data_IF_381485890274
#
_entry.id   IF_381485890274
#
_cell.length_a   1.000
_cell.length_b   1.000
_cell.length_c   1.000
_cell.angle_alpha   90.00
_cell.angle_beta   90.00
_cell.angle_gamma   90.00
#
_symmetry.space_group_name_H-M   'P 1'
#
loop_
_entity.id
_entity.type
_entity.pdbx_description
1 polymer ?
#
# COMPACT_ATOMS: atom_id res chain seq x y z
N UNK A 1 -8.30 -7.68 15.00
CA UNK A 1 -7.26 -6.59 13.98
C UNK A 1 -8.25 -5.77 13.07
N UNK A 2 -7.65 -4.38 13.06
CA UNK A 2 -8.03 -4.09 11.62
C UNK A 2 -6.79 -3.52 11.36
N UNK A 3 -7.26 -2.78 10.01
CA UNK A 3 -5.98 -2.31 9.12
C UNK A 3 -6.93 -1.02 8.23
N UNK A 4 -6.32 0.03 7.99
CA UNK A 4 -6.03 0.64 7.12
C UNK A 4 -5.77 0.44 5.87
N UNK A 5 -6.22 0.13 4.60
CA UNK A 5 -5.66 -0.24 3.17
C UNK A 5 -6.31 0.57 2.33
N UNK A 6 -5.26 1.35 1.65
CA UNK A 6 -5.17 2.55 0.42
C UNK A 6 -4.17 1.51 -0.67
N UNK A 7 -5.40 1.48 -1.76
CA UNK A 7 -5.03 0.90 -3.06
C UNK A 7 -4.78 1.97 -4.23
N UNK A 8 -3.41 1.87 -4.61
CA UNK A 8 -3.48 2.46 -6.14
C UNK A 8 -2.93 3.92 -5.49
N UNK A 9 -2.05 4.26 -4.29
CA UNK A 9 -1.25 5.53 -3.81
C UNK A 9 -0.56 6.06 -4.78
N UNK A 10 0.09 5.64 -5.56
CA UNK A 10 0.70 6.43 -6.43
C UNK A 10 -0.11 6.86 -7.41
N UNK A 11 -0.89 6.59 -8.07
CA UNK A 11 -1.65 6.66 -8.81
C UNK A 11 -2.33 8.11 -8.49
N UNK A 12 -2.49 8.43 -7.64
CA UNK A 12 -3.05 9.72 -6.52
C UNK A 12 -2.15 10.73 -5.98
N UNK A 13 -0.58 10.43 -5.49
CA UNK A 13 -0.07 11.49 -5.31
C UNK A 13 1.25 11.09 -5.51
N UNK A 14 1.71 10.10 -6.86
CA UNK A 14 2.68 9.80 -7.60
C UNK A 14 3.06 11.16 -8.49
N UNK A 15 4.20 11.73 -8.92
CA UNK A 15 4.37 12.88 -9.26
C UNK A 15 4.58 12.26 -11.34
N UNK A 16 3.92 12.20 -11.90
CA UNK A 16 4.05 12.33 -13.15
C UNK A 16 4.34 13.14 -14.20
N UNK A 17 5.95 13.05 -14.72
CA UNK A 17 6.30 13.86 -15.69
C UNK A 17 6.22 15.57 -15.21
N UNK A 18 5.51 16.56 -16.05
CA UNK A 18 5.28 17.94 -15.24
C UNK A 18 4.14 17.66 -14.55
N UNK A 19 3.78 16.82 -14.44
CA UNK A 19 2.00 16.93 -13.58
C UNK A 19 2.25 17.83 -12.22
N UNK A 20 1.36 19.03 -12.57
CA UNK A 20 1.32 19.93 -11.10
C UNK A 20 0.85 19.01 -9.63
N UNK A 21 1.24 19.31 -8.52
CA UNK A 21 0.94 18.53 -7.76
C UNK A 21 -0.14 19.81 -7.20
N UNK A 22 -1.56 19.14 -7.05
CA UNK A 22 -2.28 20.07 -5.91
C UNK A 22 -2.36 20.04 -5.12
N UNK A 23 -3.16 20.95 -3.81
CA UNK A 23 -2.92 21.49 -2.69
C UNK A 23 -3.39 20.06 -1.86
N UNK A 24 -4.46 19.70 -2.44
CA UNK A 24 -5.12 18.38 -1.92
C UNK A 24 -4.25 17.00 -1.80
N UNK A 25 -3.06 17.08 -2.45
CA UNK A 25 -1.64 15.76 -2.87
C UNK A 25 -0.95 16.52 -1.36
N UNK A 26 -0.67 17.43 -0.98
CA UNK A 26 0.24 18.09 -0.31
C UNK A 26 -0.30 17.37 1.11
N UNK A 27 -1.86 17.96 1.52
CA UNK A 27 -2.35 17.57 2.71
C UNK A 27 -2.35 16.24 2.91
N UNK A 28 -3.04 14.75 2.08
CA UNK A 28 -2.79 14.01 1.82
C UNK A 28 -1.21 13.13 2.33
N UNK A 29 -0.25 13.66 1.45
CA UNK A 29 0.80 13.11 1.97
C UNK A 29 1.60 13.85 3.55
N UNK A 30 1.24 15.17 3.63
CA UNK A 30 1.37 15.62 5.48
C UNK A 30 0.57 15.01 6.29
N UNK A 31 -0.50 14.39 5.87
CA UNK A 31 -1.48 13.19 6.89
C UNK A 31 -1.21 12.12 6.92
N UNK A 32 -0.22 11.66 6.17
CA UNK A 32 -0.14 10.41 5.89
C UNK A 32 1.39 10.12 7.17
N UNK A 33 2.19 11.06 6.90
CA UNK A 33 3.41 11.64 7.03
C UNK A 33 3.00 11.62 9.17
N UNK A 34 2.29 12.42 9.09
CA UNK A 34 1.66 12.58 10.70
C UNK A 34 1.36 11.48 11.16
N UNK A 35 0.53 10.49 10.47
CA UNK A 35 -0.18 9.54 10.87
C UNK A 35 1.48 7.85 11.46
N UNK A 36 2.22 8.28 10.54
CA UNK A 36 3.65 7.44 10.09
C UNK A 36 4.01 8.37 11.73
N UNK A 37 4.07 9.08 12.19
CA UNK A 37 5.03 9.60 13.44
C UNK A 37 4.37 9.30 14.85
N UNK A 38 2.69 9.70 14.42
CA UNK A 38 2.44 9.54 15.81
C UNK A 38 0.98 8.47 16.14
N UNK A 39 0.85 7.72 15.27
CA UNK A 39 -0.06 6.68 15.48
C UNK A 39 -1.13 6.89 15.94
N UNK A 40 -0.44 6.89 17.77
CA UNK A 40 -1.83 6.95 18.24
C UNK A 40 -2.02 8.09 19.43
N UNK A 41 -1.86 9.01 18.55
CA UNK A 41 -2.30 10.35 18.29
C UNK A 41 -3.38 11.22 17.27
N UNK A 42 -4.25 10.99 17.16
CA UNK A 42 -4.62 11.39 15.79
C UNK A 42 -6.02 12.62 16.16
N UNK A 43 -5.91 13.49 15.77
CA UNK A 43 -6.98 14.59 15.95
C UNK A 43 -7.70 14.87 14.70
N UNK A 44 -9.09 14.49 14.61
CA UNK A 44 -10.27 15.49 13.35
C UNK A 44 -10.32 16.72 13.39
N UNK A 45 -9.31 17.40 13.81
CA UNK A 45 -9.44 19.26 14.25
C UNK A 45 -9.98 19.48 15.15
N UNK A 46 -10.53 18.87 15.90
CA UNK A 46 -11.02 19.46 17.67
C UNK A 46 -10.07 19.59 18.64
N UNK A 47 -10.31 20.18 19.46
CA UNK A 47 -9.42 20.54 20.81
C UNK A 47 -8.51 18.96 21.06
N UNK A 48 -7.37 19.31 20.69
CA UNK A 48 -6.23 18.07 21.89
C UNK A 48 -6.82 17.83 22.93
N UNK A 49 -7.18 16.88 23.70
CA UNK A 49 -7.65 16.33 24.58
C UNK A 49 -5.73 15.71 25.25
N UNK A 50 -4.97 15.60 26.51
CA UNK A 50 -3.89 14.62 26.79
C UNK A 50 -4.19 13.44 27.25
N UNK A 51 -5.63 13.15 27.04
CA UNK A 51 -5.90 11.53 27.31
C UNK A 51 -6.58 11.19 25.99
N UNK A 52 -6.65 11.43 24.89
CA UNK A 52 -6.74 11.30 23.59
C UNK A 52 -5.70 10.46 22.52
N UNK A 53 -5.59 9.24 23.39
CA UNK A 53 -5.15 7.92 22.99
C UNK A 53 -5.79 7.29 21.87
N UNK A 54 -5.29 6.96 20.83
CA UNK A 54 -6.10 6.11 19.87
C UNK A 54 -5.05 4.64 19.47
N UNK A 55 -5.66 3.89 19.53
CA UNK A 55 -5.03 2.11 19.36
C UNK A 55 -4.18 2.71 17.92
N UNK A 56 -3.08 2.07 18.07
CA UNK A 56 -2.69 2.01 16.58
C UNK A 56 -3.31 1.24 15.27
N UNK A 57 -3.29 1.59 14.20
CA UNK A 57 -3.93 0.57 12.74
C UNK A 57 -2.80 0.60 11.77
N UNK A 58 -2.54 -0.07 11.62
CA UNK A 58 -1.24 -0.52 10.05
C UNK A 58 -2.05 0.09 9.36
N UNK A 59 -1.05 0.69 8.09
CA UNK A 59 -1.79 0.95 7.10
C UNK A 59 -1.00 -0.02 6.20
N UNK A 60 -1.69 -0.54 5.16
CA UNK A 60 -1.12 -0.80 4.03
C UNK A 60 -1.42 -0.12 2.69
N UNK A 61 -0.45 0.58 2.09
CA UNK A 61 -0.40 0.86 0.79
C UNK A 61 -0.57 -0.01 -0.44
N UNK A 62 -0.74 0.00 -1.48
CA UNK A 62 -0.26 -0.88 -2.60
C UNK A 62 0.07 0.19 -4.18
N UNK A 63 0.65 0.35 -5.19
CA UNK A 63 1.40 0.66 -5.87
C UNK A 63 1.92 -0.03 -6.68
N UNK A 64 2.08 0.88 -8.18
CA UNK A 64 3.10 0.13 -9.15
C UNK A 64 4.45 0.97 -9.05
N UNK A 65 4.88 2.08 -8.61
CA UNK A 65 5.85 3.03 -8.80
C UNK A 65 5.42 4.04 -7.81
N UNK A 66 6.01 3.50 -6.18
CA UNK A 66 6.65 4.50 -5.18
C UNK A 66 7.59 5.41 -5.53
N UNK A 67 8.35 5.58 -6.68
CA UNK A 67 9.45 6.34 -6.96
C UNK A 67 9.13 7.22 -6.80
N UNK A 68 8.10 7.90 -7.28
CA UNK A 68 6.96 9.03 -7.83
C UNK A 68 6.60 9.81 -6.63
N UNK A 69 6.69 8.91 -5.03
CA UNK A 69 6.06 9.99 -4.06
C UNK A 69 6.97 10.64 -3.52
N UNK A 70 6.33 11.72 -2.59
CA UNK A 70 7.44 12.56 -2.01
C UNK A 70 8.17 11.60 -1.05
N UNK A 71 9.59 12.13 -1.12
CA UNK A 71 10.81 11.05 -0.76
C UNK A 71 10.62 11.18 0.98
N UNK A 72 10.06 12.76 1.71
CA UNK A 72 10.00 12.37 3.05
C UNK A 72 9.12 11.04 3.40
N UNK A 73 7.81 10.89 3.09
CA UNK A 73 7.04 9.94 2.91
C UNK A 73 7.41 8.41 3.32
N UNK A 74 8.50 8.28 1.92
CA UNK A 74 8.68 7.14 1.87
C UNK A 74 9.71 6.53 2.67
N UNK A 75 10.83 7.26 3.48
CA UNK A 75 12.04 7.16 4.09
C UNK A 75 12.02 6.12 5.30
N UNK A 76 12.70 6.00 5.83
CA UNK A 76 13.08 4.35 6.75
C UNK A 76 12.16 4.86 8.23
N UNK A 77 11.79 4.48 8.85
CA UNK A 77 10.73 4.55 9.90
C UNK A 77 9.69 5.24 9.90
N UNK A 78 8.97 5.42 8.73
CA UNK A 78 7.42 5.27 8.05
C UNK A 78 6.92 4.53 7.21
N UNK A 79 7.42 3.99 6.23
CA UNK A 79 7.26 3.20 5.21
C UNK A 79 8.18 2.03 5.09
N UNK A 80 7.20 1.15 4.91
CA UNK A 80 8.55 -0.11 4.79
C UNK A 80 8.22 -0.85 3.31
N UNK A 81 9.00 -0.89 2.60
CA UNK A 81 8.70 -1.22 1.14
C UNK A 81 8.95 -2.60 0.77
N UNK A 82 7.77 -3.41 0.18
CA UNK A 82 7.80 -5.03 0.16
C UNK A 82 7.85 -4.69 -1.77
N UNK A 83 8.57 -5.45 -2.32
CA UNK A 83 8.56 -5.28 -3.89
C UNK A 83 7.83 -6.64 -3.95
N UNK A 84 6.65 -6.93 -4.17
CA UNK A 84 6.36 -8.16 -4.82
C UNK A 84 6.46 -8.59 -6.58
N UNK A 85 7.34 -9.71 -6.73
CA UNK A 85 7.77 -10.06 -7.94
C UNK A 85 7.23 -11.91 -7.99
N UNK A 86 6.08 -11.79 -8.31
CA UNK A 86 5.86 -13.78 -8.15
C UNK A 86 6.99 -14.32 -8.39
N UNK A 87 7.26 -15.34 -7.75
CA UNK A 87 9.11 -16.64 -8.43
C UNK A 87 7.84 -17.45 -9.53
N UNK A 88 8.29 -18.13 -10.22
CA UNK A 88 7.64 -19.12 -10.96
C UNK A 88 7.24 -20.21 -10.39
N UNK A 89 7.65 -20.95 -9.12
CA UNK A 89 6.74 -21.55 -7.99
C UNK A 89 5.65 -20.68 -7.53
N UNK A 90 5.46 -19.35 -6.99
CA UNK A 90 4.28 -19.06 -6.67
C UNK A 90 3.24 -18.49 -8.14
N UNK A 91 3.87 -18.20 -9.08
CA UNK A 91 2.62 -18.95 -10.45
C UNK A 91 2.11 -19.76 -10.89
N UNK A 92 2.83 -20.72 -10.42
CA UNK A 92 2.60 -22.23 -10.72
C UNK A 92 1.54 -22.85 -9.95
N UNK A 93 1.59 -22.65 -8.46
CA UNK A 93 0.71 -22.33 -7.35
C UNK A 93 -0.64 -21.84 -7.47
N UNK A 94 -0.63 -20.00 -7.99
CA UNK A 94 -1.47 -19.19 -8.03
C UNK A 94 -2.58 -20.02 -9.01
N UNK A 95 -1.71 -20.36 -10.47
CA UNK A 95 -2.81 -20.39 -11.18
C UNK A 95 -3.01 -22.13 -11.05
N UNK A 96 -2.35 -22.87 -10.43
CA UNK A 96 -3.06 -24.00 -10.39
C UNK A 96 -3.95 -24.29 -9.39
N UNK A 97 -4.25 -22.80 -8.64
CA UNK A 97 -5.18 -22.84 -7.55
C UNK A 97 -6.43 -22.27 -8.35
N UNK A 98 -6.37 -20.85 -8.80
CA UNK A 98 -7.54 -20.66 -9.54
C UNK A 98 -8.18 -22.06 -10.79
N UNK A 99 -7.49 -22.68 -11.40
CA UNK A 99 -8.21 -23.64 -12.23
C UNK A 99 -8.51 -25.28 -11.48
N UNK A 100 -8.45 -25.56 -10.15
CA UNK A 100 -8.41 -26.74 -9.25
C UNK A 100 -9.45 -27.02 -9.34
N UNK A 101 -10.73 -26.56 -9.97
CA UNK A 101 -12.02 -26.86 -10.20
C UNK A 101 -12.05 -27.21 -11.24
N UNK A 102 -11.34 -27.24 -12.34
CA UNK A 102 -11.46 -27.35 -14.19
C UNK A 102 -10.38 -28.63 -14.63
N UNK A 103 -10.71 -29.38 -13.51
CA UNK A 103 -9.83 -30.57 -13.69
C UNK A 103 -9.68 -31.17 -15.33
N UNK A 104 -10.39 -31.06 -16.10
CA UNK A 104 -10.15 -31.52 -17.29
C UNK A 104 -9.01 -31.12 -18.35
N UNK A 105 -8.48 -29.61 -18.13
CA UNK A 105 -7.60 -29.00 -19.17
C UNK A 105 -6.43 -28.57 -18.60
N UNK A 106 -5.56 -29.44 -16.64
CA UNK A 106 -4.67 -28.85 -16.38
C UNK A 106 -3.94 -29.95 -16.47
N UNK A 107 -3.95 -30.97 -16.69
CA UNK A 107 -3.41 -32.13 -16.58
C UNK A 107 -1.93 -31.96 -17.85
N UNK A 108 -2.41 -31.57 -19.04
CA UNK A 108 -1.92 -31.63 -19.92
C UNK A 108 -0.71 -30.48 -20.46
N UNK A 109 -1.32 -29.39 -19.93
CA UNK A 109 -0.54 -28.39 -20.69
C UNK A 109 0.52 -27.82 -19.78
N UNK A 110 0.63 -28.02 -18.15
CA UNK A 110 1.31 -27.41 -16.89
C UNK A 110 2.88 -28.15 -17.19
N UNK A 111 2.97 -29.29 -17.33
CA UNK A 111 3.90 -30.35 -17.77
C UNK A 111 5.27 -30.18 -18.67
N UNK A 112 4.21 -29.02 -19.36
CA UNK A 112 4.92 -28.66 -20.80
C UNK A 112 5.64 -27.14 -21.00
N UNK A 113 5.48 -26.68 -19.56
CA UNK A 113 6.47 -24.86 -19.46
C UNK A 113 7.13 -25.57 -18.08
#
# INVERSE_FOLDING_TARGET
MSCLMINDLDAGLGRFGHTQMTVNNQIVVGTLMNLADNPNRVSIGQKWRESDITHRIPIIATGNDFSTLYAPLIRDGRMEKFYWQPTREDIINIVHRMYTKDVGYLLRKFQAL
#
